data_IF_472270677466
#
_entry.id   IF_472270677466
#
_cell.length_a   1.000
_cell.length_b   1.000
_cell.length_c   1.000
_cell.angle_alpha   90.00
_cell.angle_beta   90.00
_cell.angle_gamma   90.00
#
_symmetry.space_group_name_H-M   'P 1'
#
loop_
_entity.id
_entity.type
_entity.pdbx_description
1 polymer ?
#
# COMPACT_ATOMS: atom_id res chain seq x y z
N UNK A 1 13.27 -42.64 33.52
CA UNK A 1 13.96 -41.46 33.15
C UNK A 1 13.31 -40.85 31.32
N UNK A 2 13.47 -39.82 31.34
CA UNK A 2 13.41 -39.55 29.74
C UNK A 2 14.28 -39.57 28.99
N UNK A 3 14.79 -40.55 28.08
CA UNK A 3 15.95 -40.66 27.20
C UNK A 3 15.70 -40.15 25.90
N UNK A 4 16.91 -40.08 24.88
CA UNK A 4 16.88 -39.51 24.06
C UNK A 4 18.14 -40.15 23.02
N UNK A 5 17.89 -40.84 22.15
CA UNK A 5 18.55 -41.28 21.44
C UNK A 5 19.63 -40.30 19.96
N UNK A 6 20.16 -40.24 19.81
CA UNK A 6 20.87 -39.28 18.83
C UNK A 6 21.77 -40.31 17.72
N UNK A 7 21.97 -41.47 18.11
CA UNK A 7 23.28 -42.41 17.37
C UNK A 7 24.18 -41.74 16.78
N UNK A 8 24.09 -41.46 15.17
CA UNK A 8 26.24 -40.65 14.99
C UNK A 8 25.52 -39.46 14.69
N UNK A 9 24.05 -38.96 15.07
CA UNK A 9 24.20 -37.72 15.09
C UNK A 9 24.72 -36.58 15.99
N UNK A 10 25.76 -35.35 15.45
CA UNK A 10 26.56 -34.41 15.90
C UNK A 10 25.02 -33.62 16.74
N UNK A 11 26.23 -32.92 17.81
CA UNK A 11 25.21 -31.26 17.74
C UNK A 11 25.59 -30.40 16.98
N UNK A 12 26.37 -30.33 16.39
CA UNK A 12 26.54 -29.70 14.79
C UNK A 12 25.99 -30.26 13.67
N UNK A 13 25.10 -30.85 13.73
CA UNK A 13 24.43 -31.72 12.58
C UNK A 13 22.38 -31.56 13.46
N UNK A 14 22.76 -31.02 14.22
CA UNK A 14 21.21 -30.85 14.90
C UNK A 14 20.61 -31.46 15.96
N UNK A 15 21.35 -32.66 16.66
CA UNK A 15 21.53 -33.04 17.38
C UNK A 15 21.06 -32.83 18.70
N UNK A 16 20.84 -31.62 19.01
CA UNK A 16 20.66 -30.45 19.80
C UNK A 16 19.11 -30.24 19.89
N UNK A 17 18.23 -30.94 18.85
CA UNK A 17 17.21 -30.26 18.24
C UNK A 17 16.08 -31.43 18.88
N UNK A 18 16.38 -32.48 19.13
CA UNK A 18 16.31 -33.45 19.74
C UNK A 18 16.56 -33.63 21.07
N UNK A 19 17.30 -33.23 21.58
CA UNK A 19 17.40 -33.04 23.22
C UNK A 19 16.59 -31.47 23.61
N UNK A 20 16.24 -30.61 23.28
CA UNK A 20 15.43 -29.40 23.42
C UNK A 20 14.35 -30.15 23.59
N UNK A 21 14.09 -31.03 22.53
CA UNK A 21 12.29 -31.73 22.33
C UNK A 21 12.08 -32.70 23.70
N UNK A 22 13.16 -33.15 23.95
CA UNK A 22 13.23 -34.21 25.13
C UNK A 22 12.82 -33.47 26.51
N UNK A 23 14.15 -32.44 26.63
CA UNK A 23 13.52 -31.40 27.58
C UNK A 23 12.47 -31.29 27.74
N UNK A 24 11.53 -30.60 26.56
CA UNK A 24 10.27 -29.71 26.67
C UNK A 24 9.22 -30.97 27.48
N UNK A 25 9.45 -32.25 27.62
CA UNK A 25 8.52 -32.72 28.08
C UNK A 25 9.06 -33.68 29.46
N UNK A 26 10.02 -33.03 29.69
CA UNK A 26 9.93 -32.96 31.39
C UNK A 26 9.92 -31.85 32.32
N UNK A 27 9.58 -32.27 33.48
CA UNK A 27 10.03 -30.89 34.33
C UNK A 27 11.12 -30.24 34.51
N UNK A 28 11.10 -29.02 35.16
CA UNK A 28 12.64 -28.35 35.45
C UNK A 28 12.98 -29.00 36.90
N UNK A 29 14.46 -28.95 36.92
CA UNK A 29 15.13 -30.22 37.11
C UNK A 29 15.03 -31.60 37.11
N UNK A 30 14.21 -32.07 36.17
CA UNK A 30 13.98 -33.67 35.87
C UNK A 30 15.12 -34.50 34.89
N UNK A 31 15.62 -35.44 35.07
CA UNK A 31 16.80 -35.79 34.03
C UNK A 31 16.07 -35.70 32.72
N UNK A 32 17.08 -36.05 31.97
CA UNK A 32 17.37 -36.61 30.35
C UNK A 32 18.58 -37.34 30.25
N UNK A 33 18.32 -38.77 30.08
CA UNK A 33 19.62 -39.15 29.01
C UNK A 33 19.74 -39.14 28.14
N UNK A 34 20.61 -38.85 27.49
CA UNK A 34 21.10 -38.82 25.89
C UNK A 34 22.27 -40.12 25.54
N UNK A 35 22.27 -40.68 24.60
CA UNK A 35 22.86 -41.79 24.02
C UNK A 35 23.31 -41.26 22.87
N UNK A 36 24.31 -41.29 22.26
CA UNK A 36 24.89 -41.18 21.09
C UNK A 36 26.47 -41.95 20.95
N UNK A 37 26.96 -41.58 19.58
CA UNK A 37 28.02 -42.48 19.24
C UNK A 37 28.55 -40.85 18.13
N UNK A 38 28.40 -40.39 17.91
CA UNK A 38 28.84 -39.08 17.71
C UNK A 38 30.49 -38.83 18.00
N UNK A 39 31.07 -38.13 17.37
CA UNK A 39 32.66 -38.34 17.71
C UNK A 39 32.72 -36.94 18.83
N UNK A 40 33.31 -36.55 20.19
CA UNK A 40 33.08 -35.90 21.21
C UNK A 40 31.93 -35.51 21.54
N UNK A 41 30.95 -35.89 21.28
CA UNK A 41 29.53 -35.76 21.42
C UNK A 41 29.51 -35.30 23.10
N UNK A 42 30.25 -35.84 24.40
CA UNK A 42 30.35 -35.30 25.67
C UNK A 42 30.62 -33.86 25.39
N UNK A 43 32.26 -33.51 25.30
CA UNK A 43 31.98 -32.26 25.14
C UNK A 43 31.38 -31.20 24.74
N UNK A 44 30.77 -31.33 23.40
CA UNK A 44 29.92 -30.61 22.68
C UNK A 44 28.47 -30.58 23.61
N UNK A 45 28.05 -31.70 24.27
CA UNK A 45 27.05 -31.42 24.94
C UNK A 45 27.18 -30.68 25.96
N UNK A 46 28.51 -30.76 27.20
CA UNK A 46 28.77 -29.68 27.97
C UNK A 46 28.65 -28.60 28.12
N UNK A 47 29.49 -27.99 26.65
CA UNK A 47 29.58 -26.34 25.39
C UNK A 47 27.83 -25.88 25.59
N UNK A 48 27.12 -26.60 25.10
CA UNK A 48 26.18 -26.96 24.73
C UNK A 48 24.90 -26.55 25.96
N UNK A 49 24.83 -27.32 27.19
CA UNK A 49 24.30 -27.03 28.61
C UNK A 49 24.64 -25.78 29.08
N UNK A 50 26.28 -25.52 28.89
CA UNK A 50 26.57 -24.35 29.77
C UNK A 50 25.69 -22.90 28.88
N UNK A 51 25.85 -23.02 27.96
CA UNK A 51 25.19 -21.87 26.94
C UNK A 51 23.52 -22.06 27.23
N UNK A 52 23.11 -23.14 27.17
CA UNK A 52 21.83 -22.88 27.61
C UNK A 52 21.07 -22.90 29.37
N UNK A 53 22.28 -22.70 29.76
CA UNK A 53 22.09 -23.14 31.40
C UNK A 53 21.41 -24.17 32.21
N UNK A 54 21.56 -25.32 31.45
CA UNK A 54 21.11 -26.80 31.79
C UNK A 54 22.79 -27.60 33.04
N UNK A 55 22.32 -28.04 33.63
CA UNK A 55 23.33 -28.91 34.29
C UNK A 55 23.42 -30.21 33.38
N UNK A 56 24.68 -31.09 34.09
CA UNK A 56 24.97 -32.07 32.99
C UNK A 56 26.50 -32.58 34.09
N UNK A 57 25.55 -33.68 33.68
CA UNK A 57 26.84 -35.04 34.25
C UNK A 57 26.90 -36.00 33.20
N UNK A 58 28.27 -36.11 32.82
CA UNK A 58 29.01 -36.87 32.05
C UNK A 58 29.38 -38.59 32.36
N UNK A 59 28.53 -39.68 32.43
CA UNK A 59 28.49 -40.75 32.29
C UNK A 59 29.91 -41.56 32.01
N UNK A 60 30.24 -42.11 32.48
CA UNK A 60 31.60 -42.84 32.88
C UNK A 60 31.00 -44.81 32.41
N UNK A 61 29.53 -44.64 32.52
CA UNK A 61 29.54 -46.10 32.30
C UNK A 61 29.32 -46.72 30.73
N UNK A 62 30.11 -47.97 30.66
CA UNK A 62 30.04 -48.26 29.68
C UNK A 62 29.00 -49.26 29.05
N UNK A 63 28.64 -48.39 27.83
CA UNK A 63 27.01 -48.91 27.27
C UNK A 63 25.71 -47.80 28.15
N UNK A 64 26.16 -47.24 28.72
CA UNK A 64 24.93 -46.12 29.50
C UNK A 64 24.93 -44.90 28.46
N UNK A 65 24.07 -44.34 29.01
CA UNK A 65 23.69 -42.65 28.19
C UNK A 65 25.35 -42.08 27.65
N UNK A 66 25.88 -40.67 27.49
CA UNK A 66 26.57 -40.35 27.24
C UNK A 66 26.78 -39.24 28.25
N UNK A 67 26.01 -38.98 28.38
CA UNK A 67 25.65 -37.61 29.73
C UNK A 67 24.54 -37.67 30.34
N UNK A 68 23.52 -37.53 31.31
CA UNK A 68 22.58 -36.91 31.63
C UNK A 68 22.68 -35.09 32.20
N UNK A 69 21.03 -34.93 31.69
CA UNK A 69 20.95 -33.09 31.28
C UNK A 69 19.93 -33.38 32.68
N UNK A 70 20.16 -31.83 33.04
CA UNK A 70 18.97 -31.48 34.26
C UNK A 70 18.10 -30.12 33.49
N UNK A 71 16.86 -30.25 33.20
CA UNK A 71 16.03 -29.18 32.40
C UNK A 71 16.43 -27.95 33.80
N UNK A 72 16.81 -26.59 32.72
CA UNK A 72 16.66 -25.70 33.69
C UNK A 72 15.44 -24.65 33.52
N UNK A 73 15.13 -23.68 34.92
CA UNK A 73 14.08 -23.37 34.41
C UNK A 73 14.79 -21.69 33.73
N UNK A 74 15.64 -21.77 32.94
CA UNK A 74 16.12 -20.73 32.15
C UNK A 74 15.19 -20.49 30.78
N UNK A 75 14.29 -21.21 30.50
CA UNK A 75 13.53 -21.38 29.18
C UNK A 75 11.95 -20.61 29.54
N UNK A 76 11.65 -21.03 30.57
CA UNK A 76 10.61 -20.54 31.55
C UNK A 76 10.85 -18.84 31.79
N UNK A 77 11.78 -18.71 31.98
CA UNK A 77 11.95 -16.99 32.98
C UNK A 77 12.49 -16.17 31.81
N UNK A 78 12.97 -16.80 30.16
CA UNK A 78 13.27 -16.03 29.15
C UNK A 78 11.47 -15.59 28.31
N UNK A 79 10.75 -15.85 28.93
CA UNK A 79 9.33 -15.62 28.04
C UNK A 79 8.55 -14.95 29.38
N UNK A 80 9.42 -15.23 30.50
CA UNK A 80 8.38 -14.45 31.91
C UNK A 80 7.84 -12.80 31.09
N UNK A 81 6.76 -12.02 30.89
CA UNK A 81 5.98 -10.97 30.73
C UNK A 81 6.61 -11.30 29.34
N UNK A 82 6.22 -11.79 28.86
CA UNK A 82 6.05 -12.08 26.95
C UNK A 82 4.68 -11.68 26.72
N UNK A 83 4.75 -10.88 25.32
CA UNK A 83 3.08 -10.01 24.79
C UNK A 83 2.61 -10.79 24.00
N UNK A 84 1.74 -11.06 23.83
CA UNK A 84 0.81 -11.72 22.67
C UNK A 84 0.44 -10.48 21.87
N UNK A 85 0.54 -10.55 20.34
CA UNK A 85 0.44 -9.22 19.48
C UNK A 85 -0.97 -9.83 19.07
N UNK A 86 -1.73 -10.43 19.62
CA UNK A 86 -3.19 -10.52 19.85
C UNK A 86 -3.82 -11.34 18.51
N UNK A 87 -4.52 -12.08 17.85
CA UNK A 87 -5.37 -13.02 17.08
C UNK A 87 -4.82 -12.75 15.88
N UNK A 88 -4.32 -13.74 14.86
CA UNK A 88 -3.81 -13.97 13.63
C UNK A 88 -5.31 -13.11 12.92
N UNK A 89 -5.87 -13.30 12.78
CA UNK A 89 -7.07 -12.87 11.81
C UNK A 89 -7.62 -11.61 12.27
N UNK A 90 -7.63 -11.04 13.14
CA UNK A 90 -8.46 -9.84 13.55
C UNK A 90 -7.22 -8.86 14.50
N UNK A 91 -7.38 -7.48 13.74
CA UNK A 91 -6.18 -6.17 14.18
C UNK A 91 -6.35 -6.19 15.91
N UNK A 92 -5.73 -6.09 16.81
CA UNK A 92 -5.96 -4.94 17.71
C UNK A 92 -6.80 -3.70 17.41
N UNK A 93 -7.32 -2.67 18.53
CA UNK A 93 -7.37 -1.71 18.27
C UNK A 93 -5.82 -0.24 18.29
N UNK A 94 -5.14 -0.90 18.83
CA UNK A 94 -3.91 -0.24 19.50
C UNK A 94 -2.95 -1.19 19.01
N UNK A 95 -1.74 -1.31 17.97
CA UNK A 95 -0.83 -2.07 18.42
C UNK A 95 0.43 -0.99 19.03
N UNK A 96 1.01 -1.89 19.80
CA UNK A 96 1.99 -1.78 20.63
C UNK A 96 3.29 -1.57 19.87
N UNK A 97 4.22 -0.35 20.17
CA UNK A 97 5.45 0.05 19.72
C UNK A 97 6.54 -0.99 19.63
N UNK A 98 6.66 -1.97 21.02
CA UNK A 98 7.28 -2.74 21.42
C UNK A 98 7.17 -4.09 20.63
N UNK A 99 6.04 -4.98 19.87
CA UNK A 99 5.57 -5.20 18.87
C UNK A 99 6.22 -5.37 17.76
N UNK A 100 7.46 -4.10 17.68
CA UNK A 100 7.97 -3.95 16.51
C UNK A 100 7.67 -4.50 14.81
N UNK A 101 8.39 -5.69 14.28
CA UNK A 101 7.97 -6.16 13.26
C UNK A 101 7.25 -7.08 13.66
N UNK A 102 7.12 -7.90 14.51
CA UNK A 102 6.33 -9.09 14.95
C UNK A 102 5.33 -9.15 13.88
N UNK A 103 5.27 -10.68 13.22
CA UNK A 103 3.32 -10.96 13.01
C UNK A 103 2.50 -10.74 13.94
N UNK A 104 0.69 -10.80 13.40
CA UNK A 104 -0.06 -11.38 14.22
C UNK A 104 0.18 -12.22 15.28
N UNK A 105 -0.19 -12.63 16.55
CA UNK A 105 -0.39 -13.80 16.85
C UNK A 105 0.80 -14.42 17.13
N UNK A 106 1.75 -13.63 17.07
CA UNK A 106 3.20 -13.62 17.50
C UNK A 106 3.63 -13.86 18.76
N UNK A 107 4.39 -14.49 19.92
CA UNK A 107 4.84 -13.92 21.28
C UNK A 107 5.85 -13.05 21.18
N UNK A 108 5.99 -12.08 21.86
CA UNK A 108 7.07 -10.70 21.71
C UNK A 108 7.93 -10.96 23.16
N UNK A 109 8.79 -11.18 23.13
CA UNK A 109 9.70 -11.38 24.46
C UNK A 109 10.13 -9.95 25.07
N UNK A 110 9.40 -10.43 26.27
CA UNK A 110 10.31 -8.59 27.00
C UNK A 110 11.42 -8.13 27.31
N UNK A 111 11.11 -7.26 27.49
CA UNK A 111 11.94 -6.43 26.70
C UNK A 111 12.67 -5.83 25.22
N UNK A 112 11.66 -6.47 24.36
CA UNK A 112 11.90 -6.02 23.02
C UNK A 112 12.06 -4.74 22.15
N UNK A 113 12.80 -4.06 21.93
CA UNK A 113 12.80 -2.45 21.17
C UNK A 113 11.82 -1.73 21.03
N UNK A 114 11.25 -1.02 21.48
CA UNK A 114 10.40 -0.35 20.66
C UNK A 114 10.53 0.57 19.12
N UNK A 115 9.61 0.09 18.46
CA UNK A 115 9.25 0.89 17.22
C UNK A 115 8.82 2.07 16.85
N UNK A 116 9.02 3.26 16.25
CA UNK A 116 8.29 4.44 16.01
C UNK A 116 7.57 4.36 14.83
N UNK A 117 6.18 4.02 14.74
CA UNK A 117 5.45 3.78 13.66
C UNK A 117 3.92 4.72 14.08
N UNK A 118 4.15 6.03 13.45
CA UNK A 118 3.00 7.13 13.84
C UNK A 118 1.38 6.71 13.94
N UNK A 119 1.54 5.71 12.86
CA UNK A 119 0.21 5.21 12.57
C UNK A 119 -0.41 3.72 13.19
N UNK A 120 -0.58 3.77 14.72
CA UNK A 120 -0.17 2.55 15.21
C UNK A 120 -1.71 2.31 15.42
N UNK A 121 -2.84 3.29 15.61
CA UNK A 121 -4.03 2.57 15.64
C UNK A 121 -5.53 2.44 14.23
N UNK A 122 -6.05 1.08 15.11
CA UNK A 122 -6.62 0.39 13.80
C UNK A 122 -7.93 1.78 13.55
N UNK A 123 -8.15 3.02 14.47
CA UNK A 123 -9.31 3.36 13.54
C UNK A 123 -8.64 4.39 12.58
N UNK A 124 -7.66 5.03 12.65
CA UNK A 124 -6.69 5.89 11.72
C UNK A 124 -6.43 5.34 10.66
N UNK A 125 -6.24 3.56 10.09
CA UNK A 125 -5.75 3.27 9.13
C UNK A 125 -6.55 2.39 8.30
N UNK A 126 -7.58 1.65 9.22
CA UNK A 126 -8.20 0.26 8.71
C UNK A 126 -8.72 0.40 8.25
N UNK A 127 -9.52 -0.40 6.63
CA UNK A 127 -10.54 -0.75 6.08
C UNK A 127 -10.74 -2.13 5.75
N UNK A 128 -11.86 -2.90 6.15
CA UNK A 128 -12.43 -3.85 6.05
C UNK A 128 -11.91 -4.68 4.21
N UNK A 129 -11.51 -3.72 3.54
CA UNK A 129 -11.85 -4.29 2.28
C UNK A 129 -10.50 -4.32 1.90
N UNK A 130 -9.46 -3.98 2.93
CA UNK A 130 -8.04 -3.58 2.40
C UNK A 130 -7.50 -5.45 1.97
N UNK A 131 -7.84 -6.27 3.06
CA UNK A 131 -7.16 -7.66 2.25
C UNK A 131 -7.47 -8.24 1.11
N UNK A 132 -9.05 -8.04 0.67
CA UNK A 132 -9.93 -8.23 -0.33
C UNK A 132 -9.46 -7.20 -1.70
N UNK A 133 -8.85 -6.19 -1.61
CA UNK A 133 -8.65 -5.17 -2.65
C UNK A 133 -7.29 -5.51 -3.33
N UNK A 134 -6.19 -6.08 -2.42
CA UNK A 134 -5.09 -6.32 -2.01
C UNK A 134 -4.80 -6.97 -3.35
N UNK A 135 -5.89 -8.49 -2.97
CA UNK A 135 -5.94 -9.70 -3.73
C UNK A 135 -6.37 -9.40 -4.47
N UNK A 136 -7.04 -8.53 -5.17
CA UNK A 136 -7.57 -8.41 -6.50
C UNK A 136 -6.99 -7.54 -7.29
N UNK A 137 -5.81 -6.88 -6.38
CA UNK A 137 -4.92 -5.85 -7.18
C UNK A 137 -3.64 -6.66 -7.77
N UNK A 138 -3.26 -8.12 -6.91
CA UNK A 138 -2.01 -8.72 -7.31
C UNK A 138 -2.46 -9.89 -7.90
N UNK A 139 -3.57 -10.25 -8.11
CA UNK A 139 -4.23 -11.32 -9.26
C UNK A 139 -4.63 -10.43 -10.85
N UNK A 140 -4.78 -8.68 -10.88
CA UNK A 140 -5.29 -8.08 -12.10
C UNK A 140 -3.56 -7.63 -12.38
N UNK A 141 -2.46 -7.81 -11.83
CA UNK A 141 -1.03 -7.05 -12.71
C UNK A 141 -1.21 -7.30 -13.93
N UNK A 142 -0.74 -6.31 -14.65
CA UNK A 142 -0.32 -6.36 -16.07
C UNK A 142 1.19 -5.98 -16.65
N UNK A 143 1.19 -6.86 -17.51
CA UNK A 143 2.87 -6.47 -18.18
C UNK A 143 2.63 -5.26 -18.93
N UNK A 144 3.40 -3.91 -18.89
CA UNK A 144 3.58 -2.84 -19.70
C UNK A 144 3.66 -3.00 -20.74
N UNK A 145 4.82 -3.79 -21.34
CA UNK A 145 5.37 -4.10 -22.51
C UNK A 145 5.12 -5.02 -23.61
N UNK A 146 3.52 -5.81 -22.99
CA UNK A 146 3.06 -6.85 -23.46
C UNK A 146 1.45 -6.68 -23.33
N UNK A 147 0.70 -5.88 -22.31
CA UNK A 147 -0.77 -5.61 -22.37
C UNK A 147 -1.07 -4.61 -23.15
N UNK A 148 -0.20 -3.67 -23.85
CA UNK A 148 -0.49 -2.57 -24.31
C UNK A 148 -0.25 -3.11 -26.20
N UNK A 149 -0.85 -2.21 -27.20
CA UNK A 149 -0.19 -2.22 -28.10
C UNK A 149 0.61 -1.70 -29.00
N UNK A 150 1.78 -1.49 -28.97
CA UNK A 150 2.89 -0.42 -29.09
C UNK A 150 3.21 -0.54 -30.49
N UNK A 151 3.25 -1.55 -31.18
CA UNK A 151 3.76 -1.95 -32.24
C UNK A 151 2.12 -1.79 -33.47
N UNK A 152 0.95 -1.37 -33.20
CA UNK A 152 -0.28 -1.04 -33.93
C UNK A 152 -0.06 0.27 -34.65
N UNK A 153 -0.17 0.00 -35.90
CA UNK A 153 -0.20 1.48 -36.28
C UNK A 153 -1.04 1.88 -36.24
N UNK A 154 -0.71 3.43 -36.38
CA UNK A 154 -1.46 4.58 -36.40
C UNK A 154 -0.74 5.52 -37.33
N UNK A 155 -1.77 6.71 -37.54
CA UNK A 155 -1.02 7.85 -37.97
C UNK A 155 -2.22 9.16 -37.27
N UNK A 156 -1.29 9.93 -36.58
CA UNK A 156 -2.13 11.09 -36.20
C UNK A 156 -1.63 12.68 -36.76
N UNK A 157 -2.47 13.69 -36.76
CA UNK A 157 -2.32 15.26 -37.13
C UNK A 157 -1.26 14.99 -36.35
N UNK A 158 0.01 16.20 -36.44
CA UNK A 158 1.18 16.55 -35.06
C UNK A 158 0.20 17.52 -33.95
N UNK A 159 -0.80 18.11 -34.40
CA UNK A 159 -1.52 19.05 -33.20
C UNK A 159 -2.39 17.33 -32.02
N UNK A 160 -2.45 16.38 -32.91
CA UNK A 160 -3.42 16.13 -31.89
C UNK A 160 -2.48 14.93 -31.22
N UNK A 161 -1.42 14.45 -31.79
CA UNK A 161 -0.08 14.25 -31.20
C UNK A 161 0.09 14.80 -29.95
N UNK A 162 0.26 15.99 -30.65
CA UNK A 162 0.69 17.44 -29.37
C UNK A 162 -0.13 17.20 -28.17
N UNK A 163 -1.22 17.18 -28.27
CA UNK A 163 -2.31 17.26 -27.43
C UNK A 163 -2.24 15.91 -26.45
N UNK A 164 -2.34 14.51 -27.30
CA UNK A 164 -1.82 13.90 -26.34
C UNK A 164 -1.31 13.45 -25.46
N UNK A 165 0.05 14.01 -26.07
CA UNK A 165 1.77 14.67 -25.00
C UNK A 165 0.91 15.38 -24.25
N UNK A 166 0.47 16.32 -24.31
CA UNK A 166 0.15 17.52 -23.11
C UNK A 166 -0.72 16.52 -21.99
N UNK A 167 -1.45 15.68 -22.30
CA UNK A 167 -2.39 14.96 -21.32
C UNK A 167 -1.57 14.13 -20.86
N UNK A 168 -0.84 13.28 -21.26
CA UNK A 168 -0.08 12.13 -20.51
C UNK A 168 0.77 12.83 -20.11
N UNK A 169 1.52 13.77 -20.12
CA UNK A 169 2.50 14.69 -19.18
C UNK A 169 2.10 15.23 -17.81
N UNK A 170 0.44 15.54 -18.09
CA UNK A 170 -0.52 15.69 -16.83
C UNK A 170 -0.62 14.60 -15.76
N UNK A 171 -0.88 13.31 -16.89
CA UNK A 171 -0.99 12.52 -16.11
C UNK A 171 0.35 11.88 -15.56
N UNK A 172 1.13 11.47 -15.92
CA UNK A 172 2.38 11.38 -15.53
C UNK A 172 2.75 12.12 -14.01
N UNK A 173 2.53 13.61 -13.90
CA UNK A 173 2.58 14.19 -13.02
C UNK A 173 2.04 13.74 -11.37
N UNK A 174 0.81 13.42 -12.04
CA UNK A 174 -0.30 13.19 -11.24
C UNK A 174 -0.06 11.86 -10.44
N UNK A 175 0.13 10.83 -11.29
CA UNK A 175 0.83 9.72 -11.03
C UNK A 175 2.04 9.63 -9.84
N UNK A 176 2.95 10.37 -10.12
CA UNK A 176 4.01 10.63 -9.49
C UNK A 176 3.80 11.26 -8.03
N UNK A 177 2.50 11.81 -7.77
CA UNK A 177 2.26 12.45 -6.54
C UNK A 177 1.52 11.34 -5.97
N UNK A 178 0.78 10.23 -6.85
CA UNK A 178 -0.21 9.25 -6.16
C UNK A 178 0.44 8.15 -5.77
N UNK A 179 1.96 7.72 -6.51
CA UNK A 179 3.02 7.08 -6.13
C UNK A 179 3.99 7.34 -4.44
N UNK A 180 3.96 9.12 -4.45
CA UNK A 180 4.96 9.72 -3.29
C UNK A 180 3.89 8.98 -2.01
N UNK A 181 2.60 9.86 -1.86
CA UNK A 181 1.96 9.70 -0.89
C UNK A 181 1.45 8.22 -0.25
N UNK A 182 1.03 7.23 -0.97
CA UNK A 182 0.79 5.39 -0.51
C UNK A 182 2.10 5.37 -0.03
N UNK A 183 3.10 5.18 -0.96
CA UNK A 183 4.53 4.85 -0.25
C UNK A 183 5.16 5.38 0.66
N UNK A 184 4.82 6.97 0.94
CA UNK A 184 5.28 7.59 2.36
C UNK A 184 4.04 7.08 3.36
N UNK A 185 3.06 6.63 3.83
CA UNK A 185 2.24 6.08 4.54
C UNK A 185 2.65 4.73 4.87
N UNK A 186 2.63 3.89 3.65
CA UNK A 186 3.22 2.55 4.11
C UNK A 186 4.34 2.40 4.80
N UNK A 187 5.10 3.07 4.99
CA UNK A 187 6.41 3.64 5.66
C UNK A 187 6.29 3.76 7.59
N UNK A 188 4.82 4.51 7.43
CA UNK A 188 4.42 4.67 8.75
C UNK A 188 3.48 4.11 9.24
N UNK A 189 2.88 3.11 9.07
CA UNK A 189 1.81 2.29 9.26
C UNK A 189 3.02 1.13 10.15
N UNK A 190 1.46 0.30 11.19
CA UNK A 190 2.21 -0.27 12.27
C UNK A 190 2.16 -1.92 11.30
N UNK A 191 3.29 -2.32 11.36
CA UNK A 191 3.12 -3.74 10.64
C UNK A 191 1.95 -4.66 11.51
N UNK A 192 1.38 -4.33 12.44
CA UNK A 192 0.02 -4.83 12.76
C UNK A 192 -0.87 -4.85 11.85
N UNK A 193 -1.14 -3.79 11.20
CA UNK A 193 -2.05 -3.55 10.02
C UNK A 193 -1.42 -3.54 8.65
N UNK A 194 -0.52 -4.92 8.21
CA UNK A 194 -0.14 -5.55 7.24
C UNK A 194 -0.90 -5.28 6.03
N UNK A 195 -2.49 -5.94 6.12
CA UNK A 195 -3.27 -5.48 4.76
C UNK A 195 -3.16 -4.43 4.26
N UNK A 196 -3.11 -3.05 5.04
CA UNK A 196 -3.27 -1.83 4.71
C UNK A 196 -2.13 -1.54 4.09
N UNK A 197 -0.58 -2.12 4.69
CA UNK A 197 0.51 -1.76 3.95
C UNK A 197 0.32 -2.77 2.60
N UNK A 198 0.06 -3.75 2.55
CA UNK A 198 0.19 -4.40 1.07
C UNK A 198 -0.24 -3.60 0.47
N UNK A 199 -1.72 -3.17 0.39
CA UNK A 199 -2.26 -2.60 -0.40
C UNK A 199 -1.99 -0.92 -0.30
N UNK A 200 -1.40 -0.05 0.17
CA UNK A 200 -0.45 1.22 -0.43
C UNK A 200 0.89 0.79 -1.26
N UNK A 201 1.47 -0.35 -0.53
CA UNK A 201 2.50 -1.13 -1.71
C UNK A 201 2.23 -1.22 -3.24
N UNK A 202 1.15 -2.35 -3.32
CA UNK A 202 0.65 -2.46 -4.41
C UNK A 202 0.22 -1.24 -5.30
N UNK A 203 -0.45 -0.65 -4.68
CA UNK A 203 -0.84 0.60 -5.16
C UNK A 203 -0.08 1.53 -5.32
N UNK A 204 1.28 1.93 -5.20
CA UNK A 204 2.83 2.86 -5.43
C UNK A 204 3.16 1.77 -6.74
N UNK A 205 3.43 0.61 -6.60
CA UNK A 205 3.85 -0.17 -7.45
C UNK A 205 2.78 -0.04 -8.64
N UNK A 206 1.56 0.40 -8.97
CA UNK A 206 0.56 0.59 -9.57
C UNK A 206 0.69 2.03 -10.42
N UNK A 207 1.12 2.75 -9.28
CA UNK A 207 1.24 4.20 -10.09
C UNK A 207 2.68 3.66 -11.08
N UNK A 208 3.81 3.84 -10.55
CA UNK A 208 5.01 3.17 -11.05
C UNK A 208 4.72 2.87 -12.49
N UNK A 209 3.81 1.92 -12.60
CA UNK A 209 3.76 1.15 -14.24
C UNK A 209 2.95 2.10 -14.96
N UNK A 210 1.66 3.03 -14.25
CA UNK A 210 1.07 4.08 -14.78
C UNK A 210 2.14 5.50 -16.04
N UNK A 211 2.99 5.63 -14.61
CA UNK A 211 4.10 6.58 -15.31
C UNK A 211 4.75 6.08 -16.43
N UNK A 212 5.23 4.86 -16.25
CA UNK A 212 5.44 3.96 -17.38
C UNK A 212 5.40 4.33 -18.87
N UNK A 213 3.96 3.55 -18.47
CA UNK A 213 3.36 3.82 -19.58
C UNK A 213 2.42 5.00 -20.10
N UNK A 214 2.50 6.09 -19.77
CA UNK A 214 2.35 7.05 -19.50
C UNK A 214 3.52 7.90 -20.69
N UNK A 215 4.81 7.75 -19.61
CA UNK A 215 6.03 8.34 -20.45
C UNK A 215 5.92 7.76 -21.72
N UNK A 216 6.40 6.52 -21.67
CA UNK A 216 6.03 6.01 -23.36
C UNK A 216 5.66 6.24 -24.68
N UNK A 217 4.27 6.30 -23.94
CA UNK A 217 3.36 7.06 -24.94
C UNK A 217 3.73 8.34 -25.03
N UNK A 218 4.06 9.68 -24.37
CA UNK A 218 4.35 10.85 -24.61
C UNK A 218 5.36 10.39 -26.01
N UNK A 219 5.96 9.88 -25.25
CA UNK A 219 7.75 9.89 -26.36
C UNK A 219 7.77 8.89 -27.21
N UNK A 220 6.08 8.54 -27.58
CA UNK A 220 6.47 7.26 -28.87
C UNK A 220 6.58 7.88 -30.37
N UNK A 221 6.63 9.46 -30.60
CA UNK A 221 6.21 10.15 -31.83
C UNK A 221 7.06 11.39 -31.52
N UNK A 222 7.45 11.77 -30.01
CA UNK A 222 7.66 13.07 -29.94
C UNK A 222 8.74 12.60 -28.93
N UNK A 223 9.91 13.76 -28.91
CA UNK A 223 11.31 13.25 -28.53
C UNK A 223 11.09 14.11 -27.11
N UNK A 224 10.23 14.95 -26.85
CA UNK A 224 10.09 15.63 -25.05
C UNK A 224 8.88 15.74 -24.72
N UNK A 225 8.32 15.11 -23.28
CA UNK A 225 7.24 15.83 -22.86
C UNK A 225 6.77 17.31 -22.98
N UNK A 226 5.20 17.17 -22.62
CA UNK A 226 4.55 18.99 -22.73
C UNK A 226 4.97 19.59 -21.47
N UNK A 227 3.85 20.72 -21.34
CA UNK A 227 4.40 21.26 -20.43
C UNK A 227 3.80 20.80 -19.17
N UNK A 228 4.62 21.23 -18.22
CA UNK A 228 3.92 21.50 -16.67
C UNK A 228 3.92 22.89 -16.00
N UNK A 229 2.96 22.78 -15.54
CA UNK A 229 2.59 24.18 -15.31
C UNK A 229 2.75 24.71 -14.05
N UNK A 230 3.02 25.32 -13.16
CA UNK A 230 2.90 26.14 -12.09
C UNK A 230 1.82 25.72 -11.27
N UNK A 231 0.55 26.20 -12.29
CA UNK A 231 -0.69 26.11 -11.31
C UNK A 231 -0.86 24.25 -10.87
N UNK A 232 -0.53 23.45 -11.83
CA UNK A 232 -0.89 21.92 -11.71
C UNK A 232 0.29 21.62 -10.72
N UNK A 233 1.80 21.99 -10.39
CA UNK A 233 2.79 21.69 -9.45
C UNK A 233 1.88 22.29 -8.45
N UNK A 234 1.57 23.31 -8.06
CA UNK A 234 0.93 23.81 -6.64
C UNK A 234 -0.34 23.05 -6.25
N UNK A 235 -1.35 22.19 -7.66
CA UNK A 235 -1.93 21.17 -6.98
C UNK A 235 -1.00 20.40 -6.24
N UNK A 236 -0.30 19.39 -7.21
CA UNK A 236 -0.12 18.13 -6.04
C UNK A 236 0.90 18.49 -5.10
N UNK A 237 1.53 19.72 -5.01
CA UNK A 237 2.30 20.44 -3.67
C UNK A 237 1.07 19.90 -2.62
N UNK A 238 -0.08 20.54 -2.56
CA UNK A 238 -1.40 20.18 -1.59
C UNK A 238 -1.17 18.75 -1.18
N UNK A 239 -1.05 17.75 -2.03
CA UNK A 239 -1.12 16.46 -1.74
C UNK A 239 0.44 16.13 -0.94
N UNK A 240 1.23 16.41 -1.08
CA UNK A 240 2.54 15.58 -0.90
C UNK A 240 2.72 16.33 0.59
N UNK A 241 2.60 18.03 0.62
CA UNK A 241 2.24 18.27 1.94
C UNK A 241 1.75 17.91 3.00
N UNK A 242 0.39 17.43 2.45
CA UNK A 242 -0.48 16.94 3.60
C UNK A 242 -0.20 15.83 4.76
N UNK A 243 -0.10 15.81 5.48
CA UNK A 243 0.87 15.16 6.77
C UNK A 243 -0.30 14.05 7.36
N UNK A 244 -1.86 14.03 7.42
CA UNK A 244 -2.71 12.83 7.62
C UNK A 244 -3.00 12.27 7.14
N UNK A 245 -2.84 11.14 7.51
CA UNK A 245 -3.26 9.88 6.47
C UNK A 245 -5.01 9.81 5.67
N UNK A 246 -5.48 9.94 6.73
CA UNK A 246 -7.53 10.54 6.53
C UNK A 246 -7.46 11.69 5.53
N UNK A 247 -6.77 12.76 5.91
CA UNK A 247 -6.80 13.88 5.05
C UNK A 247 -6.72 13.37 3.52
N UNK A 248 -4.92 12.93 3.98
CA UNK A 248 -4.61 12.65 2.78
C UNK A 248 -5.25 11.77 1.29
N UNK A 249 -5.77 10.47 2.04
CA UNK A 249 -6.43 10.07 1.54
C UNK A 249 -7.81 10.47 0.91
N UNK A 250 -8.54 11.76 1.73
CA UNK A 250 -9.46 12.70 1.03
C UNK A 250 -9.46 13.10 -0.26
N UNK A 251 -8.12 13.36 -0.30
CA UNK A 251 -7.96 14.42 -1.20
C UNK A 251 -6.97 13.97 -2.35
N UNK A 252 -6.38 12.24 -2.39
CA UNK A 252 -5.80 11.53 -3.51
C UNK A 252 -6.91 10.61 -3.73
N UNK A 253 -7.27 9.70 -3.11
CA UNK A 253 -8.26 8.75 -3.42
C UNK A 253 -9.46 9.20 -3.78
N UNK A 254 -10.30 9.82 -3.12
CA UNK A 254 -11.96 10.73 -3.11
C UNK A 254 -11.98 11.72 -3.89
N UNK A 255 -11.07 12.42 -4.34
CA UNK A 255 -11.31 13.53 -5.11
C UNK A 255 -10.06 13.67 -6.28
N UNK A 256 -9.04 13.49 -5.89
CA UNK A 256 -8.17 13.22 -7.23
C UNK A 256 -8.62 11.84 -7.79
N UNK A 257 -8.17 10.50 -7.54
CA UNK A 257 -8.10 9.36 -8.37
C UNK A 257 -9.60 9.34 -8.61
N UNK A 258 -10.25 9.60 -7.78
CA UNK A 258 -12.10 9.45 -8.36
C UNK A 258 -12.19 10.39 -9.16
N UNK A 259 -11.88 11.21 -9.30
CA UNK A 259 -12.19 12.51 -10.40
C UNK A 259 -11.52 12.01 -12.20
N UNK A 260 -10.39 11.14 -11.72
CA UNK A 260 -9.62 10.50 -12.65
C UNK A 260 -10.41 9.16 -13.58
N UNK A 261 -11.01 8.41 -12.57
CA UNK A 261 -11.89 7.47 -13.16
C UNK A 261 -12.46 7.67 -14.46
N UNK A 262 -13.25 9.17 -14.60
CA UNK A 262 -14.23 9.94 -15.37
C UNK A 262 -13.28 10.33 -16.55
N UNK A 263 -11.79 11.08 -16.18
CA UNK A 263 -11.05 11.26 -17.04
C UNK A 263 -10.26 10.04 -18.17
N UNK A 264 -10.11 8.89 -17.49
CA UNK A 264 -9.69 8.15 -17.90
C UNK A 264 -10.55 7.12 -18.71
N UNK A 265 -11.71 7.05 -18.18
CA UNK A 265 -13.28 6.86 -19.16
C UNK A 265 -13.33 7.54 -20.25
N UNK A 266 -12.93 8.89 -19.97
CA UNK A 266 -13.25 9.79 -21.19
C UNK A 266 -11.83 9.91 -22.29
N UNK A 267 -11.26 9.79 -21.76
CA UNK A 267 -9.74 9.23 -22.97
C UNK A 267 -10.06 8.17 -23.47
N UNK A 268 -10.61 7.00 -22.83
CA UNK A 268 -10.41 5.58 -23.67
C UNK A 268 -11.46 5.69 -24.42
N UNK A 269 -12.64 6.19 -24.51
CA UNK A 269 -13.67 6.58 -25.50
C UNK A 269 -13.23 7.86 -26.55
N UNK A 270 -12.34 8.44 -26.31
CA UNK A 270 -12.31 9.80 -27.19
C UNK A 270 -10.79 9.60 -27.63
N UNK A 271 -10.03 8.36 -27.24
CA UNK A 271 -8.64 8.25 -27.77
C UNK A 271 -8.50 8.03 -29.45
N UNK A 272 -7.22 8.77 -29.84
CA UNK A 272 -7.13 8.91 -31.31
C UNK A 272 -6.40 7.97 -31.84
N UNK A 273 -5.92 6.91 -30.98
CA UNK A 273 -4.86 5.67 -31.09
C UNK A 273 -5.41 4.71 -30.21
N UNK A 274 -5.15 3.67 -30.51
CA UNK A 274 -4.93 2.22 -29.74
C UNK A 274 -4.34 1.92 -28.69
N UNK A 275 -3.21 2.20 -28.73
CA UNK A 275 -2.42 2.47 -27.44
C UNK A 275 -2.48 3.72 -26.53
N UNK A 276 -2.71 4.91 -26.81
CA UNK A 276 -3.83 5.29 -25.77
C UNK A 276 -5.11 5.12 -25.29
N UNK A 277 -5.83 4.58 -26.16
CA UNK A 277 -7.31 3.63 -25.23
C UNK A 277 -6.96 3.03 -24.89
N UNK A 278 -6.16 1.54 -24.85
CA UNK A 278 -5.81 0.70 -24.05
C UNK A 278 -5.26 0.72 -22.76
N UNK A 279 -4.20 2.08 -22.90
CA UNK A 279 -3.74 2.33 -21.97
C UNK A 279 -4.63 2.78 -20.74
N UNK A 280 -5.32 3.59 -21.09
CA UNK A 280 -6.92 4.47 -20.12
C UNK A 280 -7.72 3.58 -19.95
N UNK A 281 -7.70 2.53 -20.44
CA UNK A 281 -8.86 1.40 -19.99
C UNK A 281 -8.17 0.66 -18.61
N UNK A 282 -7.15 -0.10 -18.77
CA UNK A 282 -6.22 -0.86 -18.24
C UNK A 282 -5.91 -0.10 -16.84
N UNK A 283 -5.21 1.34 -16.88
CA UNK A 283 -5.26 2.45 -15.75
C UNK A 283 -6.15 3.25 -14.92
N UNK A 284 -7.37 2.68 -15.91
CA UNK A 284 -9.33 3.01 -14.80
C UNK A 284 -9.33 1.53 -13.79
N UNK A 285 -9.00 0.75 -14.58
CA UNK A 285 -8.96 -0.80 -13.78
C UNK A 285 -8.71 -0.60 -12.59
N UNK A 286 -7.26 -0.24 -12.36
CA UNK A 286 -6.38 -0.04 -11.28
C UNK A 286 -7.01 0.92 -10.22
N UNK A 287 -7.03 2.22 -10.40
CA UNK A 287 -7.41 3.23 -10.02
C UNK A 287 -8.90 3.21 -9.35
N UNK A 288 -9.73 1.96 -10.57
CA UNK A 288 -10.92 2.06 -9.10
C UNK A 288 -10.82 0.96 -7.97
N UNK A 289 -10.03 0.39 -8.18
CA UNK A 289 -9.20 -0.62 -6.45
C UNK A 289 -9.12 1.12 -5.65
N UNK A 290 -8.38 1.83 -5.99
CA UNK A 290 -7.54 2.70 -5.27
C UNK A 290 -8.70 4.14 -4.75
N UNK A 291 -9.59 4.25 -5.34
CA UNK A 291 -10.62 5.00 -5.20
C UNK A 291 -11.72 3.96 -4.55
N UNK A 292 -12.00 3.13 -4.31
CA UNK A 292 -12.33 1.55 -3.32
C UNK A 292 -11.74 1.64 -1.81
N UNK A 293 -10.67 1.43 -1.72
CA UNK A 293 -9.54 1.70 -0.27
C UNK A 293 -10.39 2.89 0.26
N UNK A 294 -10.16 4.24 -0.21
CA UNK A 294 -10.41 5.43 0.03
C UNK A 294 -11.54 5.89 0.44
N UNK A 295 -12.61 5.50 0.15
CA UNK A 295 -13.57 5.03 0.18
C UNK A 295 -14.16 4.46 1.51
N UNK A 296 -13.54 3.36 1.35
CA UNK A 296 -13.81 2.23 2.35
C UNK A 296 -13.20 2.65 3.86
N UNK A 297 -12.02 3.33 4.02
CA UNK A 297 -10.87 3.41 4.70
C UNK A 297 -11.70 4.83 5.49
N UNK A 298 -12.25 6.23 4.40
CA UNK A 298 -12.81 7.12 5.45
C UNK A 298 -13.75 6.59 5.97
N UNK A 299 -14.99 5.95 5.56
CA UNK A 299 -16.50 5.96 5.90
C UNK A 299 -16.01 5.00 7.10
N UNK A 300 -14.86 3.54 7.03
CA UNK A 300 -15.14 3.16 8.54
C UNK A 300 -14.45 4.42 9.46
N UNK A 301 -13.37 4.79 9.40
CA UNK A 301 -12.99 5.93 10.46
C UNK A 301 -13.93 6.91 10.43
N UNK A 302 -14.74 7.69 9.70
CA UNK A 302 -15.74 8.39 10.53
C UNK A 302 -17.08 7.57 10.93
N UNK A 303 -16.96 6.27 10.75
CA UNK A 303 -18.05 5.76 11.66
C UNK A 303 -17.34 5.31 13.16
N UNK A 304 -15.77 5.29 13.03
CA UNK A 304 -15.77 5.48 14.83
C UNK A 304 -14.63 6.66 15.42
N UNK A 305 -14.81 7.75 14.12
CA UNK A 305 -15.05 8.87 14.58
C UNK A 305 -15.76 10.12 13.79
N UNK A 306 -17.02 10.30 13.99
CA UNK A 306 -17.41 11.20 13.51
C UNK A 306 -17.49 12.77 13.06
N UNK A 307 -16.65 12.87 14.44
CA UNK A 307 -15.76 14.60 14.15
C UNK A 307 -14.57 14.75 13.18
N UNK A 308 -14.20 13.62 12.47
CA UNK A 308 -13.47 13.24 11.00
C UNK A 308 -14.22 14.18 10.06
N UNK A 309 -15.88 14.54 9.76
CA UNK A 309 -15.93 14.91 8.81
C UNK A 309 -15.76 16.09 8.94
N UNK A 310 -16.10 17.05 9.51
CA UNK A 310 -15.55 18.30 9.75
C UNK A 310 -13.72 18.52 9.16
N UNK A 311 -13.22 17.64 9.45
CA UNK A 311 -11.76 17.99 9.17
C UNK A 311 -11.67 17.31 7.88
N UNK A 312 -12.13 16.67 7.47
CA UNK A 312 -12.38 16.18 5.84
C UNK A 312 -13.11 17.56 5.01
N UNK A 313 -13.90 18.24 5.31
CA UNK A 313 -14.59 19.77 4.92
C UNK A 313 -13.65 20.50 4.81
N UNK A 314 -12.96 20.91 5.62
CA UNK A 314 -11.72 21.98 6.31
C UNK A 314 -10.26 21.79 5.10
N UNK A 315 -10.17 20.03 4.94
CA UNK A 315 -9.29 20.13 4.59
C UNK A 315 -9.32 20.83 2.90
N UNK A 316 -11.01 20.16 2.44
CA UNK A 316 -11.43 20.58 0.53
C UNK A 316 -11.14 21.82 0.31
N UNK A 317 -11.79 22.99 1.61
CA UNK A 317 -12.03 24.39 1.81
C UNK A 317 -10.56 24.94 1.81
N UNK A 318 -9.66 24.58 2.32
CA UNK A 318 -8.12 25.00 2.42
C UNK A 318 -7.90 24.69 1.05
N UNK A 319 -8.06 23.36 0.43
CA UNK A 319 -6.87 23.24 -0.52
C UNK A 319 -7.65 24.03 -2.18
N UNK A 320 -9.32 24.17 -1.81
CA UNK A 320 -9.53 24.90 -2.75
C UNK A 320 -9.72 26.99 -2.38
N UNK A 321 -9.58 26.86 -1.28
CA UNK A 321 -8.75 28.48 -1.12
C UNK A 321 -7.39 28.75 -1.43
N UNK A 322 -6.59 27.88 -1.40
CA UNK A 322 -5.08 27.90 -1.75
C UNK A 322 -5.07 28.33 -3.09
N UNK A 323 -5.78 27.02 -4.07
CA UNK A 323 -5.95 26.81 -5.48
C UNK A 323 -6.43 28.22 -6.07
N UNK A 324 -7.76 28.74 -5.40
CA UNK A 324 -8.58 29.23 -6.52
C UNK A 324 -7.65 30.37 -6.78
N UNK A 325 -6.87 31.22 -6.39
CA UNK A 325 -6.28 32.27 -6.67
C UNK A 325 -4.57 32.15 -7.70
N UNK A 326 -4.64 30.65 -8.23
CA UNK A 326 -3.51 30.06 -9.15
C UNK A 326 -4.46 30.02 -10.77
N UNK A 327 -3.70 31.36 -11.17
CA UNK A 327 -4.07 30.90 -12.53
C UNK A 327 -3.03 30.53 -13.19
N UNK A 328 -4.06 29.51 -14.42
CA UNK A 328 -3.70 29.09 -15.31
C UNK A 328 -3.75 27.60 -15.05
N UNK A 329 -4.49 27.14 -14.28
CA UNK A 329 -4.63 25.94 -14.02
C UNK A 329 -4.63 24.54 -15.03
N UNK A 330 -3.74 23.89 -15.21
CA UNK A 330 -4.50 23.25 -16.70
C UNK A 330 -5.15 23.73 -17.62
N UNK A 331 -4.77 24.62 -18.40
CA UNK A 331 -6.06 25.10 -19.29
C UNK A 331 -5.38 24.53 -20.51
N UNK A 332 -3.86 24.43 -20.45
CA UNK A 332 -3.51 23.64 -21.80
C UNK A 332 -3.84 21.82 -21.83
N UNK A 333 -3.98 21.36 -20.75
CA UNK A 333 -5.11 20.01 -20.68
C UNK A 333 -6.33 20.14 -20.93
N UNK A 334 -6.76 21.22 -20.39
CA UNK A 334 -8.41 21.11 -20.88
C UNK A 334 -8.34 21.40 -22.49
N UNK A 335 -7.58 22.38 -23.15
CA UNK A 335 -7.74 22.32 -24.21
C UNK A 335 -7.30 21.00 -25.52
N UNK A 336 -6.25 20.66 -24.69
CA UNK A 336 -5.60 19.42 -25.09
C UNK A 336 -6.83 17.86 -25.58
N UNK A 337 -8.18 17.92 -24.35
CA UNK A 337 -9.43 17.35 -24.04
C UNK A 337 -10.28 17.84 -25.27
N UNK A 338 -10.00 19.11 -25.25
CA UNK A 338 -11.25 19.33 -26.35
C UNK A 338 -11.08 19.13 -27.94
N UNK A 339 -9.71 18.88 -28.03
CA UNK A 339 -8.79 18.94 -29.31
C UNK A 339 -9.06 17.35 -29.22
N UNK A 340 -8.88 16.42 -28.33
CA UNK A 340 -8.58 15.27 -28.79
C UNK A 340 -10.78 14.83 -29.03
N UNK A 341 -11.54 15.15 -28.18
CA UNK A 341 -12.84 14.91 -28.34
C UNK A 341 -13.45 15.29 -29.64
N UNK A 342 -12.89 16.62 -29.93
CA UNK A 342 -12.73 16.96 -31.38
C UNK A 342 -12.23 16.09 -32.63
N UNK A 343 -11.34 15.29 -32.59
CA UNK A 343 -10.30 14.74 -33.46
C UNK A 343 -10.21 16.05 -34.21
N UNK A 344 -10.15 17.35 -34.37
CA UNK A 344 -10.16 18.24 -35.61
C UNK A 344 -10.41 19.46 -35.45
N UNK A 345 -9.96 20.87 -35.93
CA UNK A 345 -9.46 22.13 -35.88
C UNK A 345 -10.91 22.22 -36.77
N UNK A 346 -11.57 21.73 -37.18
CA UNK A 346 -13.08 22.72 -37.73
C UNK A 346 -13.93 23.29 -36.09
N UNK A 347 -14.34 24.81 -36.72
CA UNK A 347 -15.23 24.95 -35.95
C UNK A 347 -16.51 24.28 -34.85
N UNK A 348 -17.32 23.19 -36.05
CA UNK A 348 -18.15 22.60 -35.66
C UNK A 348 -17.87 21.03 -34.72
N UNK A 349 -16.41 21.16 -34.70
CA UNK A 349 -16.12 19.88 -34.04
C UNK A 349 -15.43 20.06 -32.64
N UNK A 350 -14.76 21.29 -32.99
CA UNK A 350 -14.10 22.02 -31.72
C UNK A 350 -15.48 22.06 -31.14
N UNK A 351 -16.79 22.83 -31.20
CA UNK A 351 -18.06 23.09 -30.53
C UNK A 351 -18.44 21.67 -30.00
N UNK A 352 -18.73 20.74 -30.48
CA UNK A 352 -19.03 19.11 -30.20
C UNK A 352 -17.58 18.64 -29.55
N UNK A 353 -16.51 18.84 -29.28
CA UNK A 353 -15.31 18.29 -28.42
C UNK A 353 -15.78 18.97 -26.98
N UNK A 354 -16.16 20.79 -26.56
CA UNK A 354 -15.91 21.32 -26.20
C UNK A 354 -17.35 20.86 -25.11
N UNK A 355 -18.22 20.35 -25.86
CA UNK A 355 -19.76 20.22 -25.52
C UNK A 355 -19.18 18.66 -24.08
N UNK A 356 -18.77 17.65 -24.93
CA UNK A 356 -18.39 16.43 -24.18
C UNK A 356 -17.20 16.81 -23.18
N UNK A 357 -16.67 17.40 -23.24
CA UNK A 357 -15.55 18.18 -21.97
C UNK A 357 -16.73 18.75 -20.77
N UNK A 358 -17.72 19.28 -21.32
CA UNK A 358 -18.80 19.99 -20.17
C UNK A 358 -18.99 18.98 -19.41
N UNK A 359 -19.75 17.54 -20.33
CA UNK A 359 -20.00 16.42 -20.17
C UNK A 359 -19.63 15.61 -18.90
N UNK A 360 -17.64 15.53 -19.30
CA UNK A 360 -16.88 15.29 -18.31
C UNK A 360 -16.65 15.46 -17.18
N UNK A 361 -16.79 17.42 -17.05
CA UNK A 361 -17.13 17.92 -16.03
C UNK A 361 -17.76 17.68 -15.07
N UNK A 362 -18.85 17.90 -15.59
CA UNK A 362 -20.04 16.93 -14.69
C UNK A 362 -20.48 16.13 -14.11
N UNK A 363 -19.88 15.07 -15.15
CA UNK A 363 -19.64 13.74 -14.20
C UNK A 363 -18.68 13.71 -13.39
N UNK A 364 -17.62 14.32 -13.29
CA UNK A 364 -16.99 14.25 -12.14
C UNK A 364 -17.33 14.97 -10.82
N UNK A 365 -18.05 16.07 -11.03
CA UNK A 365 -18.67 16.60 -9.94
C UNK A 365 -19.82 16.04 -9.10
N UNK A 366 -20.18 15.04 -10.43
CA UNK A 366 -21.52 13.68 -10.13
C UNK A 366 -21.08 12.67 -9.11
N UNK A 367 -19.41 12.46 -9.27
CA UNK A 367 -18.59 11.31 -8.74
C UNK A 367 -18.31 11.81 -7.56
N UNK A 368 -17.70 13.14 -7.59
CA UNK A 368 -16.97 13.52 -5.91
C UNK A 368 -18.87 13.56 -5.48
N UNK A 369 -19.27 14.45 -5.55
CA UNK A 369 -20.91 14.08 -4.35
C UNK A 369 -21.34 12.99 -3.81
N UNK A 370 -21.63 11.85 -5.24
CA UNK A 370 -21.28 10.66 -4.90
C UNK A 370 -20.55 9.95 -3.41
N UNK A 371 -19.11 10.23 -3.72
CA UNK A 371 -18.35 9.58 -2.94
C UNK A 371 -18.38 10.01 -1.46
N UNK A 372 -18.23 11.33 -1.48
CA UNK A 372 -18.53 12.09 -0.31
C UNK A 372 -19.86 11.93 0.57
N UNK A 373 -21.14 12.05 -0.30
CA UNK A 373 -22.51 10.98 0.53
C UNK A 373 -21.96 9.73 1.02
N UNK A 374 -21.33 8.81 0.39
CA UNK A 374 -20.81 7.60 0.96
C UNK A 374 -20.37 7.62 1.76
N UNK A 375 -19.26 8.61 2.27
CA UNK A 375 -18.33 8.43 3.21
C UNK A 375 -19.33 8.88 4.61
N UNK A 376 -20.18 9.78 4.24
CA UNK A 376 -21.26 10.34 5.50
C UNK A 376 -21.54 11.85 5.30
N UNK A 377 -20.88 12.18 4.63
CA UNK A 377 -21.73 13.93 4.34
C UNK A 377 -23.23 13.32 3.68
N UNK A 378 -23.83 14.76 4.00
CA UNK A 378 -25.22 14.81 4.03
C UNK A 378 -25.45 15.36 2.38
N UNK A 379 -26.27 15.49 1.84
CA UNK A 379 -26.45 15.55 0.19
C UNK A 379 -26.37 17.01 0.23
N UNK A 380 -26.64 17.94 0.39
CA UNK A 380 -26.71 19.70 0.98
C UNK A 380 -24.92 19.52 0.79
N UNK A 381 -24.21 19.20 1.81
CA UNK A 381 -23.05 19.02 2.35
C UNK A 381 -22.29 18.75 1.06
N UNK A 382 -22.24 17.77 0.62
CA UNK A 382 -21.27 16.63 -0.16
C UNK A 382 -21.45 17.37 -1.33
N UNK A 383 -23.07 18.01 -1.67
CA UNK A 383 -22.86 18.91 -3.05
C UNK A 383 -21.86 20.06 -3.43
N UNK A 384 -22.35 21.15 -2.53
CA UNK A 384 -21.26 22.16 -1.48
C UNK A 384 -20.07 21.92 -2.04
N UNK A 385 -19.78 20.72 -1.22
CA UNK A 385 -18.02 20.45 -1.29
C UNK A 385 -17.67 20.24 -2.88
N UNK A 386 -18.89 19.10 -3.40
CA UNK A 386 -18.11 19.11 -4.24
C UNK A 386 -17.87 20.24 -5.70
N UNK A 387 -18.80 21.10 -5.32
CA UNK A 387 -18.78 22.33 -6.41
C UNK A 387 -17.32 23.19 -6.24
N UNK A 388 -16.56 23.30 -5.21
CA UNK A 388 -15.63 24.09 -5.21
C UNK A 388 -14.43 23.03 -5.70
N UNK A 389 -14.35 22.28 -6.82
CA UNK A 389 -13.78 21.86 -7.75
C UNK A 389 -13.12 23.28 -8.46
N UNK A 390 -11.33 23.06 -8.79
CA UNK A 390 -11.12 23.66 -9.77
C UNK A 390 -10.99 23.00 -11.26
N UNK A 391 -10.65 23.92 -11.93
CA UNK A 391 -10.32 23.72 -13.34
C UNK A 391 -9.00 22.63 -13.28
N UNK A 392 -8.45 22.09 -12.40
CA UNK A 392 -7.34 21.18 -12.41
C UNK A 392 -7.83 19.62 -12.51
N UNK A 393 -9.12 19.49 -12.41
CA UNK A 393 -9.57 17.80 -12.48
C UNK A 393 -9.29 17.32 -10.96
N UNK A 394 -9.34 17.67 -10.35
CA UNK A 394 -8.66 17.22 -9.35
C UNK A 394 -9.62 17.81 -7.78
#
# INVERSE_FOLDING_TARGET
MCSVELGELGLDQGGHLLIKRALRTVPVHAPVAVYGSAPELAIHLRGWCRAQGHDIEISQITGGPVAVLYRSGAEDGRWRGAESTGEAATPQIQAHANWGLAGRSATVEAGAPAFDFPLDTRAEVWAEEAARLYAQAAAAQWNPATAIPWDEPFVLHDEIEDAVVQVMTYLIENETAALVVPARFAAQIHPHFREVMQLLAIQAADEARHIEVFTRRALLRRPKLGLSTAGGQASLKTLIDEADFALSAMLLSVLGEGSFLSLLQFLHQHAPDPVTGEIARLVAQDEARHVAFGVAHLTQHVREDPALLERLAAAIERRHDTLAHTAGLNEEVFDSLVLLAAGSWQPEALRAGWGKVQILIADMGRGRARRLRKIGFDGQRAQSLSALHTRNFM
#
